data_IF_355644555126
#
_entry.id   IF_355644555126
#
_cell.length_a   1.000
_cell.length_b   1.000
_cell.length_c   1.000
_cell.angle_alpha   90.00
_cell.angle_beta   90.00
_cell.angle_gamma   90.00
#
_symmetry.space_group_name_H-M   'P 1'
#
loop_
_entity.id
_entity.type
_entity.pdbx_description
1 polymer ?
#
# COMPACT_ATOMS: atom_id res chain seq x y z
N UNK A 1 -43.27 -19.13 -4.61
CA UNK A 1 -42.49 -18.30 -3.29
C UNK A 1 -41.55 -17.25 -3.79
N UNK A 2 -42.75 -15.94 -3.55
CA UNK A 2 -41.85 -15.25 -4.18
C UNK A 2 -42.40 -13.77 -4.11
N UNK A 3 -41.91 -12.35 -3.55
CA UNK A 3 -42.18 -11.17 -3.46
C UNK A 3 -42.96 -10.79 -1.48
N UNK A 4 -44.13 -11.68 -1.47
CA UNK A 4 -44.55 -11.39 0.01
C UNK A 4 -43.78 -11.76 1.07
N UNK A 5 -42.98 -12.59 1.53
CA UNK A 5 -42.03 -12.82 2.65
C UNK A 5 -40.71 -11.92 2.52
N UNK A 6 -40.54 -11.59 1.34
CA UNK A 6 -39.76 -9.99 1.36
C UNK A 6 -39.77 -8.74 1.49
N UNK A 7 -40.68 -8.37 1.25
CA UNK A 7 -41.80 -7.09 2.08
C UNK A 7 -41.70 -7.32 3.48
N UNK A 8 -42.53 -8.27 4.26
CA UNK A 8 -42.70 -8.52 5.17
C UNK A 8 -41.53 -8.46 5.86
N UNK A 9 -40.38 -9.63 5.49
CA UNK A 9 -39.14 -9.01 6.43
C UNK A 9 -38.37 -7.69 6.60
N UNK A 10 -38.35 -7.25 5.68
CA UNK A 10 -38.30 -5.76 5.48
C UNK A 10 -39.11 -5.00 6.00
N UNK A 11 -40.16 -4.55 6.01
CA UNK A 11 -41.13 -4.06 7.00
C UNK A 11 -41.19 -4.83 8.37
N UNK A 12 -40.82 -5.98 8.51
CA UNK A 12 -40.24 -6.12 10.19
C UNK A 12 -38.83 -5.71 10.76
N UNK A 13 -37.87 -5.63 9.37
CA UNK A 13 -36.87 -5.08 10.26
C UNK A 13 -36.44 -3.94 10.38
N UNK A 14 -37.39 -2.95 9.67
CA UNK A 14 -37.69 -1.60 9.40
C UNK A 14 -38.00 -1.03 11.10
N UNK A 15 -39.60 -1.99 11.25
CA UNK A 15 -40.38 -2.06 12.97
C UNK A 15 -39.32 -2.24 14.29
N UNK A 16 -38.35 -3.16 13.69
CA UNK A 16 -37.46 -3.57 14.67
C UNK A 16 -35.99 -2.26 14.83
N UNK A 17 -36.05 -1.79 13.57
CA UNK A 17 -35.20 -0.39 13.69
C UNK A 17 -35.49 0.90 14.53
N UNK A 18 -36.68 0.85 14.01
CA UNK A 18 -37.45 2.02 15.23
C UNK A 18 -37.54 1.83 16.38
N UNK A 19 -37.78 0.78 17.00
CA UNK A 19 -37.97 0.06 18.35
C UNK A 19 -36.81 0.34 18.90
N UNK A 20 -35.54 -0.76 17.94
CA UNK A 20 -34.06 0.03 18.60
C UNK A 20 -33.61 0.95 18.42
N UNK A 21 -33.96 1.90 17.88
CA UNK A 21 -33.66 3.75 17.99
C UNK A 21 -34.47 4.40 18.98
N UNK A 22 -35.56 4.34 19.16
CA UNK A 22 -36.46 4.88 20.06
C UNK A 22 -35.97 4.23 21.51
N UNK A 23 -35.52 3.45 21.24
CA UNK A 23 -35.52 2.73 23.09
C UNK A 23 -33.55 3.02 23.33
N UNK A 24 -32.83 3.25 22.17
CA UNK A 24 -31.62 3.48 22.43
C UNK A 24 -31.53 5.35 22.85
N UNK A 25 -32.79 6.21 21.59
CA UNK A 25 -33.02 7.59 22.35
C UNK A 25 -33.35 7.97 23.91
N UNK A 26 -34.37 7.29 24.32
CA UNK A 26 -34.97 7.01 25.57
C UNK A 26 -33.74 6.45 26.31
N UNK A 27 -32.87 5.69 26.50
CA UNK A 27 -32.30 4.74 27.51
C UNK A 27 -30.88 5.19 27.07
N UNK A 28 -30.52 6.39 26.97
CA UNK A 28 -28.76 6.46 26.65
C UNK A 28 -28.02 6.17 27.85
N UNK A 29 -27.80 5.91 29.08
CA UNK A 29 -27.12 6.19 29.97
C UNK A 29 -27.53 4.00 29.86
N UNK A 30 -28.39 3.55 29.72
CA UNK A 30 -28.59 1.89 30.50
C UNK A 30 -27.89 1.59 28.82
N UNK A 31 -27.80 1.67 27.58
CA UNK A 31 -27.23 1.54 26.46
C UNK A 31 -25.99 1.40 26.98
N UNK A 32 -25.03 3.09 27.25
CA UNK A 32 -23.62 2.71 27.82
C UNK A 32 -23.30 1.89 28.53
N UNK A 33 -24.06 1.93 29.69
CA UNK A 33 -23.64 0.70 30.70
C UNK A 33 -23.59 -0.82 29.70
N UNK A 34 -24.52 -1.09 29.42
CA UNK A 34 -24.38 -2.50 28.46
C UNK A 34 -23.42 -2.43 27.87
N UNK A 35 -23.39 -1.30 26.75
CA UNK A 35 -22.33 -1.44 25.67
C UNK A 35 -21.04 -1.73 26.49
N UNK A 36 -20.40 -0.69 27.82
CA UNK A 36 -19.21 -0.85 28.43
C UNK A 36 -18.95 -2.44 29.17
N UNK A 37 -20.17 -2.98 29.75
CA UNK A 37 -20.11 -4.01 30.27
C UNK A 37 -19.77 -5.12 29.19
N UNK A 38 -20.56 -5.24 28.00
CA UNK A 38 -19.69 -5.67 27.00
C UNK A 38 -18.39 -5.54 26.29
N UNK A 39 -17.86 -4.54 26.61
CA UNK A 39 -16.19 -4.38 25.98
C UNK A 39 -15.52 -4.54 27.05
N UNK A 40 -15.90 -4.51 28.40
CA UNK A 40 -15.35 -5.17 29.45
C UNK A 40 -15.05 -6.72 29.71
N UNK A 41 -15.65 -7.69 28.77
CA UNK A 41 -15.79 -8.61 28.93
C UNK A 41 -15.47 -9.29 27.72
N UNK A 42 -15.83 -8.53 26.66
CA UNK A 42 -15.35 -9.44 24.86
C UNK A 42 -14.09 -8.10 24.21
N UNK A 43 -14.00 -7.09 24.86
CA UNK A 43 -13.50 -6.24 23.93
C UNK A 43 -11.85 -6.49 23.84
N UNK A 44 -11.27 -7.18 24.73
CA UNK A 44 -9.95 -7.77 24.07
C UNK A 44 -10.24 -8.60 23.09
N UNK A 45 -10.96 -9.48 22.73
CA UNK A 45 -11.07 -10.56 22.20
C UNK A 45 -12.04 -9.81 20.93
N UNK A 46 -12.66 -9.15 20.93
CA UNK A 46 -13.31 -8.39 19.70
C UNK A 46 -12.33 -7.29 18.96
N UNK A 47 -11.63 -6.82 19.87
CA UNK A 47 -10.21 -5.84 19.29
C UNK A 47 -9.52 -6.72 18.62
N UNK A 48 -8.90 -7.54 19.10
CA UNK A 48 -7.92 -8.72 18.04
C UNK A 48 -8.70 -9.45 16.87
N UNK A 49 -9.64 -9.60 16.85
CA UNK A 49 -10.62 -10.21 15.86
C UNK A 49 -10.81 -9.26 14.81
N UNK A 50 -11.80 -8.44 15.47
CA UNK A 50 -12.40 -6.52 14.15
C UNK A 50 -10.41 -6.07 13.58
N UNK A 51 -9.73 -5.99 14.36
CA UNK A 51 -8.06 -5.59 14.08
C UNK A 51 -7.49 -6.52 12.84
N UNK A 52 -7.74 -8.10 13.31
CA UNK A 52 -7.39 -9.00 12.31
C UNK A 52 -8.23 -8.85 10.95
N UNK A 53 -9.53 -8.85 10.99
CA UNK A 53 -10.36 -8.31 9.59
C UNK A 53 -10.50 -7.31 9.01
N UNK A 54 -9.85 -6.00 9.72
CA UNK A 54 -9.56 -4.66 9.11
C UNK A 54 -8.17 -4.64 8.38
N UNK A 55 -7.01 -5.66 9.06
CA UNK A 55 -6.09 -5.63 8.23
C UNK A 55 -6.09 -6.69 7.27
N UNK A 56 -7.09 -7.77 7.45
CA UNK A 56 -7.04 -8.74 6.03
C UNK A 56 -8.35 -7.75 4.68
N UNK A 57 -9.15 -7.06 5.36
CA UNK A 57 -9.85 -6.04 4.17
C UNK A 57 -8.60 -5.27 3.77
N UNK A 58 -7.61 -4.77 4.29
CA UNK A 58 -6.76 -3.44 3.84
C UNK A 58 -5.51 -4.27 3.05
N UNK A 59 -5.37 -5.52 3.81
CA UNK A 59 -4.35 -5.95 2.25
C UNK A 59 -5.04 -6.68 1.27
N UNK A 60 -6.11 -6.90 1.50
CA UNK A 60 -7.02 -7.52 0.12
C UNK A 60 -7.33 -6.33 -1.31
N UNK A 61 -7.81 -5.23 -0.44
CA UNK A 61 -7.88 -3.63 -1.28
C UNK A 61 -6.34 -3.09 -2.07
N UNK A 62 -5.59 -2.88 -0.61
CA UNK A 62 -4.12 -2.65 -1.54
C UNK A 62 -3.74 -3.72 -2.78
N UNK A 63 -3.85 -4.88 -2.31
CA UNK A 63 -3.51 -6.28 -2.99
C UNK A 63 -4.23 -5.40 -4.80
N UNK A 64 -5.61 -5.70 -4.58
CA UNK A 64 -6.12 -5.38 -5.88
C UNK A 64 -6.24 -3.80 -6.25
N UNK A 65 -5.61 -2.91 -5.80
CA UNK A 65 -5.28 -1.75 -5.89
C UNK A 65 -3.86 -2.06 -6.93
N UNK A 66 -3.30 -2.48 -6.56
CA UNK A 66 -1.84 -3.05 -7.28
C UNK A 66 -2.19 -3.37 -8.76
N UNK A 67 -2.72 -4.13 -8.30
CA UNK A 67 -3.36 -5.20 -9.90
C UNK A 67 -4.01 -4.10 -11.05
N UNK A 68 -4.89 -2.90 -10.41
CA UNK A 68 -5.45 -2.00 -11.09
C UNK A 68 -4.97 -0.52 -11.49
N UNK A 69 -4.21 -0.22 -10.40
CA UNK A 69 -3.79 0.69 -10.57
C UNK A 69 -2.05 1.00 -10.46
N UNK A 70 -1.82 0.92 -11.49
CA UNK A 70 -0.71 0.70 -12.18
C UNK A 70 1.05 2.25 -11.51
N UNK A 71 0.45 3.43 -11.34
CA UNK A 71 1.02 4.05 -10.66
C UNK A 71 1.18 4.05 -9.08
N UNK A 72 -0.11 3.35 -8.49
CA UNK A 72 -0.18 2.78 -7.10
C UNK A 72 0.89 1.31 -7.38
N UNK A 73 0.96 0.49 -7.93
CA UNK A 73 2.03 -0.82 -8.37
C UNK A 73 3.34 0.16 -8.00
N UNK A 74 4.16 0.88 -9.28
CA UNK A 74 5.16 2.03 -8.98
C UNK A 74 5.49 2.47 -7.36
N UNK A 75 4.55 3.51 -7.59
CA UNK A 75 5.06 4.06 -5.74
C UNK A 75 5.34 3.45 -4.79
N UNK A 76 4.66 2.17 -4.74
CA UNK A 76 5.13 1.25 -3.80
C UNK A 76 5.99 0.13 -4.04
N UNK A 77 6.25 0.01 -5.17
CA UNK A 77 7.60 -0.54 -5.19
C UNK A 77 8.88 0.21 -4.86
N UNK A 78 8.77 1.17 -5.65
CA UNK A 78 9.75 2.47 -5.10
C UNK A 78 10.11 2.51 -3.71
N UNK A 79 8.71 3.21 -3.40
CA UNK A 79 8.74 3.19 -1.67
C UNK A 79 9.38 2.24 -1.05
N UNK A 80 8.71 1.05 -1.26
CA UNK A 80 9.80 -0.30 -0.19
C UNK A 80 11.11 -0.49 -0.27
N UNK A 81 11.51 -0.41 -1.68
CA UNK A 81 13.23 -0.20 -2.08
C UNK A 81 13.77 1.14 -1.56
N UNK A 82 13.93 1.60 -1.54
CA UNK A 82 14.27 3.10 -0.90
C UNK A 82 13.77 2.64 0.65
N UNK A 83 13.00 2.32 1.58
CA UNK A 83 13.18 2.40 3.09
C UNK A 83 13.71 1.21 3.28
N UNK A 84 14.03 0.03 2.70
CA UNK A 84 14.95 -1.46 2.78
C UNK A 84 16.50 -0.73 2.22
N UNK A 85 16.64 0.09 1.40
CA UNK A 85 18.46 0.32 1.06
C UNK A 85 18.26 1.13 1.96
N UNK A 86 17.74 2.15 2.63
CA UNK A 86 18.51 3.40 4.03
C UNK A 86 18.39 2.60 4.99
N UNK A 87 17.47 1.68 5.48
CA UNK A 87 17.57 0.76 6.29
C UNK A 87 18.82 -0.52 6.57
N UNK A 88 19.07 -0.88 5.53
CA UNK A 88 20.25 -1.73 5.48
C UNK A 88 21.14 -0.90 5.78
N UNK A 89 21.89 0.31 5.23
CA UNK A 89 22.83 1.12 5.93
C UNK A 89 22.41 1.86 6.97
N UNK A 90 21.77 1.33 8.09
CA UNK A 90 21.41 2.09 9.28
C UNK A 90 20.66 3.42 9.24
N UNK A 91 20.19 3.87 8.33
CA UNK A 91 20.35 5.45 8.52
C UNK A 91 18.16 5.65 8.35
N UNK A 92 18.14 7.06 8.19
CA UNK A 92 16.75 7.27 8.16
C UNK A 92 16.58 7.75 7.20
N UNK A 93 15.29 8.01 6.82
CA UNK A 93 14.57 8.16 5.61
C UNK A 93 14.62 10.27 5.59
N UNK A 94 14.87 10.65 5.13
CA UNK A 94 15.44 12.37 5.12
C UNK A 94 13.93 12.79 4.80
N UNK A 95 13.46 12.22 3.43
CA UNK A 95 12.41 13.19 2.69
C UNK A 95 11.53 12.03 2.41
N UNK A 96 9.92 12.99 2.40
CA UNK A 96 8.79 11.73 1.31
C UNK A 96 9.34 11.47 0.17
N UNK A 97 8.70 10.27 0.06
CA UNK A 97 8.86 9.13 -1.30
C UNK A 97 8.79 10.25 -2.99
N UNK A 98 8.35 10.97 -3.00
CA UNK A 98 7.85 11.95 -3.90
C UNK A 98 8.85 12.84 -4.04
N UNK A 99 9.42 13.59 -2.87
CA UNK A 99 10.50 14.26 -2.72
C UNK A 99 12.19 13.55 -3.25
N UNK A 100 12.06 12.63 -2.89
CA UNK A 100 13.52 11.73 -2.88
C UNK A 100 13.30 11.08 -4.64
N UNK A 101 12.07 10.75 -4.75
CA UNK A 101 12.46 10.80 -6.09
C UNK A 101 12.69 11.95 -7.54
N UNK A 102 11.75 12.89 -7.06
CA UNK A 102 12.64 14.34 -7.87
C UNK A 102 11.19 14.35 -8.58
N UNK A 103 10.05 13.99 -8.95
CA UNK A 103 9.30 13.82 -9.77
C UNK A 103 7.95 13.16 -9.26
N UNK A 104 7.10 13.19 -10.36
CA UNK A 104 5.76 12.70 -10.26
C UNK A 104 5.45 11.46 -10.68
N UNK A 105 4.87 10.15 -10.24
CA UNK A 105 4.64 9.40 -10.59
C UNK A 105 4.48 9.11 -11.91
N UNK A 106 3.18 9.66 -12.58
CA UNK A 106 3.44 9.25 -13.92
C UNK A 106 4.56 9.93 -14.82
N UNK A 107 5.37 10.56 -13.68
CA UNK A 107 6.46 10.96 -14.98
C UNK A 107 7.62 10.19 -15.16
N UNK A 108 7.45 9.37 -13.71
CA UNK A 108 8.30 8.18 -13.33
C UNK A 108 8.20 6.93 -14.68
N UNK A 109 6.91 7.25 -14.34
CA UNK A 109 6.66 5.69 -15.41
C UNK A 109 6.83 6.21 -16.85
N UNK A 110 6.29 7.47 -17.38
CA UNK A 110 7.30 7.88 -18.70
C UNK A 110 8.46 7.80 -18.79
N UNK A 111 9.37 8.08 -17.78
CA UNK A 111 10.72 8.18 -18.38
C UNK A 111 11.17 6.83 -17.84
N UNK A 112 10.66 5.83 -17.41
CA UNK A 112 11.01 4.48 -17.65
C UNK A 112 10.41 3.83 -19.12
N UNK A 113 9.27 3.86 -19.20
CA UNK A 113 8.54 3.24 -20.59
C UNK A 113 9.50 4.20 -21.79
N UNK A 114 10.01 5.04 -21.79
CA UNK A 114 11.10 5.89 -22.83
C UNK A 114 12.54 5.03 -22.92
N UNK A 115 12.75 4.34 -21.98
CA UNK A 115 13.84 2.78 -21.74
C UNK A 115 13.38 1.61 -22.03
N UNK A 116 12.85 1.51 -22.45
CA UNK A 116 12.40 -0.11 -22.31
C UNK A 116 12.92 -0.27 -23.68
N UNK A 117 13.28 -1.66 -24.13
CA UNK A 117 13.47 -2.33 -24.65
C UNK A 117 12.01 -3.40 -25.32
N UNK A 118 12.54 -3.62 -26.59
CA UNK A 118 11.20 -3.89 -27.24
C UNK A 118 10.70 -4.78 -27.17
N UNK A 119 10.82 -5.30 -26.35
CA UNK A 119 10.06 -6.92 -25.33
C UNK A 119 9.58 -6.16 -24.10
N UNK A 120 9.59 -5.15 -23.55
CA UNK A 120 9.68 -4.94 -22.34
C UNK A 120 8.00 -4.06 -22.92
N UNK A 121 7.20 -4.40 -21.21
CA UNK A 121 6.06 -3.48 -21.44
C UNK A 121 5.78 -3.93 -20.10
N UNK A 122 4.50 -2.87 -19.57
CA UNK A 122 4.16 -2.83 -17.97
C UNK A 122 2.94 -3.99 -17.64
N UNK A 123 2.51 -4.81 -18.63
CA UNK A 123 1.99 -6.22 -18.79
C UNK A 123 2.70 -7.38 -18.26
N UNK A 124 4.44 -7.36 -18.69
CA UNK A 124 5.25 -8.02 -18.57
C UNK A 124 6.40 -7.87 -17.34
N UNK A 125 5.62 -6.74 -16.81
CA UNK A 125 6.80 -6.22 -15.86
C UNK A 125 6.82 -7.38 -14.49
N UNK A 126 7.45 -8.11 -14.00
CA UNK A 126 8.42 -8.99 -13.27
C UNK A 126 9.14 -9.91 -14.11
N UNK A 127 9.12 -10.11 -14.91
CA UNK A 127 10.15 -10.30 -16.53
C UNK A 127 11.55 -9.11 -16.52
N UNK A 128 11.34 -8.00 -15.82
CA UNK A 128 11.86 -6.74 -15.46
C UNK A 128 11.73 -5.97 -14.07
N UNK A 129 12.08 -5.50 -13.97
CA UNK A 129 12.48 -4.70 -12.84
C UNK A 129 12.81 -3.38 -13.18
N UNK A 130 12.51 -2.37 -12.02
CA UNK A 130 12.61 -1.25 -11.51
C UNK A 130 13.96 -1.43 -10.74
N UNK A 131 15.18 -0.71 -11.93
CA UNK A 131 16.41 -0.88 -10.81
C UNK A 131 17.30 0.83 -11.08
N UNK A 132 18.34 0.94 -10.17
CA UNK A 132 18.84 2.01 -10.48
C UNK A 132 20.30 2.10 -11.17
N UNK A 133 20.44 3.08 -12.35
CA UNK A 133 21.47 2.90 -13.11
C UNK A 133 23.20 2.65 -12.32
N UNK A 134 23.14 3.75 -10.95
CA UNK A 134 24.31 4.06 -9.95
C UNK A 134 23.31 2.89 -8.88
N UNK A 135 24.17 1.90 -8.74
CA UNK A 135 23.77 1.06 -7.57
C UNK A 135 24.00 1.95 -6.16
N UNK A 136 22.90 1.63 -5.37
CA UNK A 136 22.15 2.66 -4.08
C UNK A 136 23.11 1.87 -3.11
N UNK A 137 24.48 0.77 -3.43
CA UNK A 137 25.55 0.63 -2.13
C UNK A 137 26.57 1.56 -2.43
N UNK A 138 27.03 2.37 -3.54
CA UNK A 138 27.51 3.18 -3.73
C UNK A 138 27.27 4.89 -3.35
N UNK A 139 26.22 4.76 -2.87
CA UNK A 139 25.66 5.54 -1.74
C UNK A 139 25.36 5.44 -0.54
N UNK A 140 26.36 6.95 0.08
CA UNK A 140 25.98 7.07 1.70
C UNK A 140 24.80 7.18 1.94
N UNK A 141 23.53 6.35 2.49
CA UNK A 141 22.28 6.63 2.58
C UNK A 141 21.96 7.09 3.62
N UNK A 142 22.67 7.29 5.00
CA UNK A 142 22.45 7.98 6.04
C UNK A 142 22.90 9.60 5.53
N UNK A 143 23.44 9.79 4.66
CA UNK A 143 22.95 11.42 4.44
C UNK A 143 22.42 12.02 3.65
N UNK A 144 21.19 12.78 4.02
CA UNK A 144 19.83 12.99 2.85
C UNK A 144 20.09 13.55 1.60
N UNK A 145 21.49 14.00 1.10
CA UNK A 145 21.76 14.55 0.02
C UNK A 145 22.04 13.71 -0.60
N UNK A 146 22.97 12.34 -0.32
CA UNK A 146 23.08 11.33 -1.10
C UNK A 146 21.69 10.52 -1.36
N UNK A 147 20.64 10.82 -0.53
CA UNK A 147 19.46 9.72 -0.65
C UNK A 147 18.89 10.24 -1.44
N UNK A 148 18.68 11.52 -2.09
CA UNK A 148 18.03 12.87 -3.37
C UNK A 148 18.65 11.70 -3.66
N UNK A 149 19.92 12.00 -4.54
CA UNK A 149 21.14 11.25 -5.63
C UNK A 149 20.80 9.86 -5.99
N UNK A 150 20.72 9.34 -4.61
CA UNK A 150 20.29 7.70 -5.10
C UNK A 150 19.15 7.29 -5.54
N UNK A 151 17.84 7.94 -5.25
CA UNK A 151 16.66 7.71 -5.17
C UNK A 151 15.70 8.67 -6.72
N UNK A 152 16.88 9.67 -6.94
CA UNK A 152 16.12 10.44 -7.80
C UNK A 152 15.99 9.93 -9.47
N UNK A 153 14.84 10.01 -10.18
CA UNK A 153 14.19 9.79 -11.23
C UNK A 153 15.43 9.07 -12.77
N UNK A 154 15.94 10.45 -12.63
CA UNK A 154 17.12 9.74 -13.58
C UNK A 154 17.80 8.92 -13.05
N UNK A 155 18.60 7.80 -11.89
CA UNK A 155 18.98 7.16 -11.78
C UNK A 155 18.13 5.82 -11.98
N UNK A 156 16.87 6.11 -12.17
CA UNK A 156 16.26 4.88 -12.78
C UNK A 156 16.21 3.75 -13.76
N UNK A 157 16.05 2.74 -13.71
CA UNK A 157 16.51 2.22 -15.58
C UNK A 157 15.05 1.03 -15.32
N UNK A 158 14.46 0.56 -16.31
CA UNK A 158 14.30 -0.98 -16.64
C UNK A 158 15.43 -1.97 -16.39
N UNK A 159 15.37 -3.08 -15.78
CA UNK A 159 16.11 -4.01 -16.15
C UNK A 159 15.67 -5.18 -15.95
N UNK A 160 15.89 -6.67 -16.96
CA UNK A 160 15.99 -7.52 -16.97
C UNK A 160 16.01 -8.54 -15.67
N UNK A 161 15.02 -9.55 -15.30
CA UNK A 161 15.63 -10.27 -14.13
C UNK A 161 17.26 -10.83 -14.51
N UNK A 162 17.52 -11.38 -15.50
CA UNK A 162 18.77 -12.12 -16.18
C UNK A 162 20.03 -11.12 -15.59
N UNK A 163 19.67 -9.10 -16.01
CA UNK A 163 20.50 -8.60 -15.93
C UNK A 163 21.08 -7.88 -14.28
N UNK A 164 19.80 -7.92 -13.95
CA UNK A 164 20.04 -7.35 -12.48
C UNK A 164 20.55 -8.87 -11.92
N UNK A 165 20.50 -9.77 -11.79
CA UNK A 165 21.01 -10.84 -11.31
C UNK A 165 22.64 -11.00 -11.82
N UNK A 166 23.32 -10.70 -12.50
CA UNK A 166 24.76 -10.46 -13.42
C UNK A 166 25.09 -9.21 -12.74
N UNK A 167 24.52 -8.39 -12.30
CA UNK A 167 24.58 -7.07 -11.72
C UNK A 167 25.11 -6.85 -10.54
N UNK A 168 24.31 -7.41 -9.42
CA UNK A 168 24.91 -7.47 -8.30
C UNK A 168 24.71 -5.89 -7.90
N UNK A 169 25.53 -5.78 -6.88
CA UNK A 169 26.23 -4.05 -6.89
C UNK A 169 27.00 -3.49 -7.63
N UNK A 170 27.47 -4.12 -8.71
CA UNK A 170 28.34 -3.71 -9.50
C UNK A 170 27.70 -2.26 -10.17
N UNK A 171 28.37 -1.59 -11.26
CA UNK A 171 28.06 -0.30 -11.98
C UNK A 171 28.14 -1.42 -13.72
N UNK A 172 26.78 -0.96 -13.70
CA UNK A 172 26.62 -1.42 -15.53
C UNK A 172 27.69 -0.55 -16.05
N UNK A 173 28.72 -0.82 -16.82
CA UNK A 173 29.53 0.01 -17.22
C UNK A 173 29.47 -0.47 -18.63
N UNK A 174 28.24 -0.06 -19.51
CA UNK A 174 27.97 -0.16 -21.30
C UNK A 174 28.28 0.60 -21.71
#
# INVERSE_FOLDING_TARGET
MKKYNKIFYQMNQEKEKERTEKYRKLNPTKVKIIQKSWYDKHGAQYRALHTKELLRNHVKYAKKRRETDLEYKIVCKLRSRIITAIKRQYGKKAFRTHELIGCTIPEVRRYIELKFEPWMSWDNHGEWEIDHIIPLASFDLTDPKQQQKAFHYTNLQPLSWQENLKKFDKLLIG
#
